data_IF_716094135210
#
_entry.id   IF_716094135210
#
_cell.length_a   1.000
_cell.length_b   1.000
_cell.length_c   1.000
_cell.angle_alpha   90.00
_cell.angle_beta   90.00
_cell.angle_gamma   90.00
#
_symmetry.space_group_name_H-M   'P 1'
#
loop_
_entity.id
_entity.type
_entity.pdbx_description
1 polymer ?
#
# COMPACT_ATOMS: atom_id res chain seq x y z
N UNK A 1 11.04 -78.21 10.50
CA UNK A 1 11.29 -77.70 9.12
C UNK A 1 11.46 -76.41 9.11
N UNK A 2 12.13 -74.95 9.00
CA UNK A 2 12.02 -73.98 8.25
C UNK A 2 10.77 -73.18 8.43
N UNK A 3 11.20 -72.32 9.51
CA UNK A 3 12.07 -70.82 8.86
C UNK A 3 11.34 -70.27 7.61
N UNK A 4 10.25 -69.02 8.12
CA UNK A 4 10.64 -67.43 7.78
C UNK A 4 10.22 -66.51 8.02
N UNK A 5 10.61 -65.66 8.75
CA UNK A 5 9.97 -64.58 9.65
C UNK A 5 10.22 -63.65 7.95
N UNK A 6 9.27 -62.58 7.33
CA UNK A 6 9.24 -62.14 6.98
C UNK A 6 9.12 -60.43 7.32
N UNK A 7 9.69 -59.86 7.85
CA UNK A 7 9.53 -58.64 7.91
C UNK A 7 9.24 -57.46 6.59
N UNK A 8 8.00 -57.28 6.82
CA UNK A 8 7.67 -56.21 5.88
C UNK A 8 7.97 -54.70 6.20
N UNK A 9 8.24 -53.78 5.57
CA UNK A 9 9.31 -52.42 6.10
C UNK A 9 8.07 -51.47 6.28
N UNK A 10 8.27 -50.55 6.89
CA UNK A 10 8.43 -49.32 7.44
C UNK A 10 8.80 -48.13 6.20
N UNK A 11 8.18 -48.29 5.23
CA UNK A 11 8.13 -47.34 3.80
C UNK A 11 7.99 -46.17 4.84
N UNK A 12 9.32 -45.66 4.68
CA UNK A 12 9.74 -43.71 5.21
C UNK A 12 9.06 -43.22 3.96
N UNK A 13 7.79 -42.68 3.69
CA UNK A 13 7.21 -41.70 2.58
C UNK A 13 8.05 -40.59 2.94
N UNK A 14 9.39 -40.28 2.43
CA UNK A 14 10.00 -39.19 2.55
C UNK A 14 9.22 -38.23 1.93
N UNK A 15 8.18 -37.40 2.70
CA UNK A 15 7.67 -35.98 2.15
C UNK A 15 8.78 -35.07 2.04
N UNK A 16 8.85 -34.92 0.29
CA UNK A 16 9.39 -33.88 -0.05
C UNK A 16 8.50 -32.42 0.01
N UNK A 17 8.39 -31.86 1.39
CA UNK A 17 7.77 -30.22 1.13
C UNK A 17 8.43 -29.57 0.05
N UNK A 18 7.40 -29.18 -0.89
CA UNK A 18 7.81 -28.38 -1.65
C UNK A 18 7.76 -26.84 -1.58
N UNK A 19 8.53 -25.80 -1.30
CA UNK A 19 8.95 -24.75 -0.74
C UNK A 19 7.71 -24.34 -1.11
N UNK A 20 6.83 -23.76 -0.18
CA UNK A 20 5.06 -23.17 -0.14
C UNK A 20 5.97 -21.49 -0.65
N UNK A 21 5.96 -21.19 -2.08
CA UNK A 21 5.92 -19.68 -2.37
C UNK A 21 4.75 -19.26 -1.55
N UNK A 22 5.23 -18.37 -0.23
CA UNK A 22 4.84 -17.62 0.49
C UNK A 22 4.48 -16.30 -0.82
N UNK A 23 3.35 -16.21 -0.75
CA UNK A 23 2.76 -15.33 -1.62
C UNK A 23 2.72 -13.95 -0.77
N UNK A 24 4.04 -13.12 -0.47
CA UNK A 24 3.51 -11.89 0.08
C UNK A 24 2.04 -10.99 -0.39
N UNK A 25 1.58 -11.47 0.40
CA UNK A 25 0.02 -10.54 0.53
C UNK A 25 0.98 -9.10 0.54
N UNK A 26 0.83 -8.04 -0.26
CA UNK A 26 1.24 -7.32 0.15
C UNK A 26 0.14 -6.07 0.62
N UNK A 27 0.58 -6.07 2.21
CA UNK A 27 -0.32 -4.81 2.97
C UNK A 27 0.06 -3.33 2.61
N UNK A 28 -0.76 -3.33 1.24
CA UNK A 28 -0.77 -1.77 1.14
C UNK A 28 -2.22 -1.32 1.24
N UNK A 29 -1.83 0.10 1.91
CA UNK A 29 -2.78 0.69 2.00
C UNK A 29 -3.64 1.20 1.03
N UNK A 30 -4.78 1.07 1.00
CA UNK A 30 -5.93 1.01 -0.23
C UNK A 30 -5.91 2.35 0.07
N UNK A 31 -6.51 3.48 -1.31
CA UNK A 31 -6.91 4.70 -1.45
C UNK A 31 -8.43 4.85 -0.67
N UNK A 32 -9.17 3.51 -0.01
CA UNK A 32 -10.11 3.42 -0.05
C UNK A 32 -10.21 3.72 1.75
N UNK A 33 -9.21 3.06 2.34
CA UNK A 33 -8.76 2.73 3.66
C UNK A 33 -8.38 4.36 4.10
N UNK A 34 -7.45 4.71 3.13
CA UNK A 34 -6.69 6.35 3.25
C UNK A 34 -8.17 7.37 3.55
N UNK A 35 -8.88 7.34 2.28
CA UNK A 35 -10.05 8.36 2.38
C UNK A 35 -10.86 8.17 3.41
N UNK A 36 -11.15 7.20 4.19
CA UNK A 36 -11.67 7.23 5.62
C UNK A 36 -11.15 7.84 6.66
N UNK A 37 -9.74 7.30 6.91
CA UNK A 37 -8.94 8.25 7.62
C UNK A 37 -8.54 9.45 8.04
N UNK A 38 -9.08 10.06 6.37
CA UNK A 38 -8.99 11.40 5.83
C UNK A 38 -9.95 12.36 6.80
N UNK A 39 -11.49 11.59 6.18
CA UNK A 39 -12.77 11.93 7.03
C UNK A 39 -12.80 11.99 8.28
N UNK A 40 -12.00 11.23 9.41
CA UNK A 40 -11.93 11.05 10.58
C UNK A 40 -12.64 12.26 11.55
N UNK A 41 -13.19 12.31 12.37
CA UNK A 41 -13.33 13.22 13.36
C UNK A 41 -12.17 12.83 14.22
N UNK A 42 -11.68 11.66 14.54
CA UNK A 42 -10.18 11.16 15.15
C UNK A 42 -9.15 12.02 14.49
N UNK A 43 -8.47 12.61 15.56
CA UNK A 43 -7.47 13.60 15.56
C UNK A 43 -6.03 12.25 15.23
N UNK A 44 -5.72 11.42 15.17
CA UNK A 44 -5.16 10.58 15.26
C UNK A 44 -5.07 9.86 13.70
N UNK A 45 -6.28 9.53 13.15
CA UNK A 45 -6.64 9.14 11.99
C UNK A 45 -6.41 10.77 11.12
N UNK A 46 -6.74 11.67 11.52
CA UNK A 46 -6.36 12.78 10.85
C UNK A 46 -4.65 13.54 10.55
N UNK A 47 -4.14 13.39 11.56
CA UNK A 47 -2.29 13.09 11.58
C UNK A 47 -2.35 12.30 10.96
N UNK A 48 -2.52 10.91 10.80
CA UNK A 48 -2.11 9.46 9.98
C UNK A 48 -1.99 10.22 8.52
N UNK A 49 -3.47 10.09 8.09
CA UNK A 49 -3.82 10.92 6.49
C UNK A 49 -3.01 11.89 6.39
N UNK A 50 -3.03 13.33 7.16
CA UNK A 50 -2.25 14.12 6.60
C UNK A 50 -0.63 13.73 6.44
N UNK A 51 0.27 12.86 7.50
CA UNK A 51 1.30 12.84 7.22
C UNK A 51 1.85 12.19 6.65
N UNK A 52 0.85 10.77 5.37
CA UNK A 52 0.90 9.85 4.77
C UNK A 52 0.83 10.82 3.26
N UNK A 53 0.20 11.49 3.26
CA UNK A 53 -0.04 12.73 1.81
C UNK A 53 1.21 13.37 1.57
N UNK A 54 1.49 14.02 2.90
CA UNK A 54 2.73 14.73 3.22
C UNK A 54 4.43 13.72 2.35
N UNK A 55 4.43 12.66 3.37
CA UNK A 55 5.11 11.82 2.92
C UNK A 55 5.02 11.38 1.35
N UNK A 56 4.14 11.46 0.69
CA UNK A 56 4.05 11.19 -0.49
C UNK A 56 4.65 11.99 -1.25
N UNK A 57 4.08 13.66 -0.74
CA UNK A 57 4.28 14.61 -1.68
C UNK A 57 5.63 15.17 -1.62
N UNK A 58 6.12 14.71 -0.12
CA UNK A 58 8.10 15.04 0.24
C UNK A 58 9.01 14.32 -1.15
N UNK A 59 8.25 13.24 -1.07
CA UNK A 59 8.99 11.63 -2.32
C UNK A 59 8.58 12.18 -3.55
N UNK A 60 7.67 13.03 -4.31
CA UNK A 60 7.39 13.52 -5.50
C UNK A 60 7.57 14.92 -5.98
N UNK A 61 7.71 16.11 -4.54
CA UNK A 61 8.19 17.81 -4.91
C UNK A 61 9.53 17.94 -4.01
N UNK A 62 10.07 17.13 -3.45
CA UNK A 62 11.41 17.36 -2.64
C UNK A 62 12.24 16.84 -3.88
N UNK A 63 12.51 16.45 -4.51
CA UNK A 63 13.63 16.40 -5.22
C UNK A 63 13.40 18.02 -6.01
N UNK A 64 15.02 18.19 -6.74
CA UNK A 64 15.25 19.72 -6.81
C UNK A 64 14.96 19.25 -8.41
N UNK A 65 14.28 18.13 -9.49
CA UNK A 65 13.48 18.15 -10.20
C UNK A 65 11.97 18.54 -9.97
N UNK A 66 11.47 18.32 -9.37
CA UNK A 66 10.30 18.75 -8.82
C UNK A 66 9.93 20.05 -9.24
N UNK A 67 8.65 20.27 -10.00
CA UNK A 67 7.75 21.71 -10.85
C UNK A 67 7.17 22.06 -10.14
N UNK A 68 7.58 21.98 -8.59
CA UNK A 68 6.73 22.74 -7.75
C UNK A 68 7.85 23.81 -6.34
N UNK A 69 8.03 25.18 -7.06
CA UNK A 69 8.64 25.56 -5.96
C UNK A 69 7.44 26.31 -4.84
N UNK A 70 6.50 25.98 -4.46
CA UNK A 70 6.27 27.11 -3.60
C UNK A 70 6.11 25.83 -2.38
N UNK A 71 5.81 26.36 -1.13
CA UNK A 71 5.76 25.35 0.18
C UNK A 71 3.93 25.24 0.60
N UNK A 72 3.58 23.56 -0.02
CA UNK A 72 2.26 23.81 0.12
C UNK A 72 1.84 23.36 1.84
N UNK A 73 0.99 23.30 2.69
CA UNK A 73 0.83 23.23 3.86
C UNK A 73 -0.02 21.77 3.59
N UNK A 74 0.45 20.61 4.76
CA UNK A 74 0.04 19.29 4.79
C UNK A 74 -1.58 19.33 4.49
N UNK A 75 -2.05 20.43 5.44
CA UNK A 75 -3.39 20.43 5.09
C UNK A 75 -4.28 20.42 3.10
N UNK A 76 -3.47 21.48 2.66
CA UNK A 76 -4.32 21.28 1.44
C UNK A 76 -3.71 20.13 0.52
N UNK A 77 -2.48 19.14 1.15
CA UNK A 77 -1.95 18.18 0.25
C UNK A 77 -3.27 17.33 0.84
N UNK A 78 -3.47 17.28 1.42
CA UNK A 78 -4.60 16.44 2.10
C UNK A 78 -6.21 16.66 1.38
N UNK A 79 -6.29 17.94 1.32
CA UNK A 79 -7.66 18.38 0.91
C UNK A 79 -7.90 18.18 -0.74
N UNK A 80 -6.56 17.98 -1.35
CA UNK A 80 -6.41 17.85 -2.70
C UNK A 80 -6.72 16.50 -3.00
N UNK A 81 -5.55 15.54 -2.24
CA UNK A 81 -6.01 13.94 -2.25
C UNK A 81 -7.39 13.68 -1.92
N UNK A 82 -8.21 14.18 -1.30
CA UNK A 82 -9.55 13.49 -0.73
C UNK A 82 -10.62 13.97 -1.69
N UNK A 83 -10.33 15.17 -2.64
CA UNK A 83 -11.28 15.62 -3.96
C UNK A 83 -11.05 14.94 -4.81
N UNK A 84 -10.05 14.51 -4.62
CA UNK A 84 -8.98 13.43 -6.21
C UNK A 84 -9.71 12.21 -5.73
N UNK A 85 -9.47 11.45 -4.66
CA UNK A 85 -10.21 10.01 -4.14
C UNK A 85 -12.18 10.25 -4.74
N UNK A 86 -12.52 11.44 -4.19
CA UNK A 86 -13.90 11.38 -4.13
C UNK A 86 -14.65 11.95 -5.51
N UNK A 87 -13.78 12.21 -6.37
CA UNK A 87 -13.79 11.96 -8.41
C UNK A 87 -13.46 10.87 -9.15
N UNK A 88 -12.72 10.21 -7.97
CA UNK A 88 -12.00 8.85 -8.98
C UNK A 88 -12.92 7.38 -7.92
N UNK A 89 -14.07 7.45 -7.68
CA UNK A 89 -14.09 5.75 -7.38
C UNK A 89 -13.54 4.73 -7.35
N UNK A 90 -13.35 4.28 -8.82
CA UNK A 90 -12.38 3.57 -9.57
C UNK A 90 -11.57 3.17 -9.14
N UNK A 91 -10.51 3.80 -8.57
CA UNK A 91 -9.56 3.88 -8.13
C UNK A 91 -9.33 3.55 -6.52
N UNK A 92 -10.36 3.66 -5.99
CA UNK A 92 -10.39 3.30 -4.13
C UNK A 92 -9.64 2.57 -3.37
N UNK A 93 -9.56 1.17 -4.76
CA UNK A 93 -9.15 -0.19 -4.05
C UNK A 93 -7.54 -0.78 -4.72
N UNK A 94 -7.14 0.50 -5.15
CA UNK A 94 -5.89 0.75 -5.66
C UNK A 94 -4.67 1.13 -4.37
N UNK A 95 -3.82 0.93 -4.69
CA UNK A 95 -2.62 1.69 -3.41
C UNK A 95 -3.01 2.90 -2.83
N UNK A 96 -2.73 3.63 -2.08
CA UNK A 96 -2.93 4.81 -1.62
C UNK A 96 -1.81 5.69 -1.82
N UNK A 97 -0.58 5.24 -2.02
CA UNK A 97 0.01 5.54 -2.54
C UNK A 97 0.43 6.27 -3.77
N UNK A 98 -0.41 5.01 -5.01
CA UNK A 98 -0.27 5.71 -5.95
C UNK A 98 -1.41 6.37 -6.48
N UNK A 99 -2.39 6.48 -6.03
CA UNK A 99 -3.21 7.05 -6.23
C UNK A 99 -3.13 8.73 -5.15
N UNK A 100 -2.61 8.69 -4.28
CA UNK A 100 -1.94 10.32 -3.86
C UNK A 100 -1.33 11.06 -4.82
N UNK A 101 -0.07 10.15 -5.59
CA UNK A 101 0.85 10.47 -6.30
C UNK A 101 -0.07 11.26 -7.56
N UNK A 102 -0.94 10.68 -7.96
CA UNK A 102 -1.99 10.73 -9.14
C UNK A 102 -2.71 12.38 -9.11
N UNK A 103 -2.81 12.43 -7.92
CA UNK A 103 -4.13 13.29 -7.22
C UNK A 103 -3.02 14.59 -7.18
N UNK A 104 -1.65 14.38 -6.90
CA UNK A 104 -0.79 15.30 -6.43
C UNK A 104 0.07 15.93 -8.13
N UNK A 105 0.34 15.07 -8.57
CA UNK A 105 0.57 15.57 -10.28
C UNK A 105 -0.38 16.36 -11.44
N UNK A 106 -1.72 15.45 -10.87
CA UNK A 106 -2.78 16.53 -11.31
C UNK A 106 -2.92 17.52 -10.91
N UNK A 107 -2.67 17.77 -9.52
CA UNK A 107 -2.40 19.19 -8.97
C UNK A 107 -1.79 19.99 -9.19
N UNK A 108 -0.17 19.36 -9.24
CA UNK A 108 0.47 20.56 -9.80
C UNK A 108 1.70 20.05 -11.13
N UNK A 109 1.57 20.21 -12.28
CA UNK A 109 1.41 19.50 -13.29
C UNK A 109 3.26 20.58 -13.74
N UNK A 110 3.64 19.72 -14.08
CA UNK A 110 5.04 20.80 -14.68
C UNK A 110 4.80 21.12 -15.89
N UNK A 111 5.33 22.56 -16.09
CA UNK A 111 5.17 23.19 -17.30
C UNK A 111 6.16 23.59 -18.07
#
# INVERSE_FOLDING_TARGET
>A
MKRLLLMSGFVLAASFSAPEKAQAESYYLTAQELLQMCGSSFNTDYGYCAGYVTGVADELLGSAASCHKVSVKSQQLRDITVRYMEKHPESLNRPARSVTAEALAAAFPCR
#
